data_IF_294722197302
#
_entry.id   IF_294722197302
#
_cell.length_a   1.000
_cell.length_b   1.000
_cell.length_c   1.000
_cell.angle_alpha   90.00
_cell.angle_beta   90.00
_cell.angle_gamma   90.00
#
_symmetry.space_group_name_H-M   'P 1'
#
loop_
_entity.id
_entity.type
_entity.pdbx_description
1 polymer ?
#
# COMPACT_ATOMS: atom_id res chain seq x y z
N UNK A 1 -11.01 -43.07 -20.00
CA UNK A 1 -11.18 -41.58 -18.92
C UNK A 1 -10.44 -40.72 -18.90
N UNK A 2 -10.42 -39.91 -19.19
CA UNK A 2 -10.38 -38.14 -19.35
C UNK A 2 -10.92 -37.47 -18.62
N UNK A 3 -10.44 -37.06 -17.50
CA UNK A 3 -10.91 -36.33 -16.64
C UNK A 3 -10.34 -34.87 -16.87
N UNK A 4 -11.67 -34.14 -17.30
CA UNK A 4 -11.03 -32.85 -17.83
C UNK A 4 -11.48 -32.07 -17.22
N UNK A 5 -10.39 -31.33 -16.05
CA UNK A 5 -10.76 -30.74 -14.80
C UNK A 5 -10.39 -29.45 -15.78
N UNK A 6 -12.05 -29.10 -15.84
CA UNK A 6 -12.35 -27.62 -16.30
C UNK A 6 -12.31 -26.76 -14.51
N UNK A 7 -10.78 -26.33 -14.17
CA UNK A 7 -11.18 -25.77 -13.24
C UNK A 7 -10.97 -24.13 -13.95
N UNK A 8 -12.20 -23.32 -13.51
CA UNK A 8 -11.98 -22.19 -13.94
C UNK A 8 -10.44 -21.30 -13.65
N UNK A 9 -9.59 -21.17 -13.87
CA UNK A 9 -8.61 -20.43 -14.10
C UNK A 9 -8.72 -18.95 -13.80
N UNK A 10 -8.53 -18.69 -12.42
CA UNK A 10 -8.30 -17.37 -11.85
C UNK A 10 -7.75 -16.36 -13.29
N UNK A 11 -8.08 -14.59 -13.33
CA UNK A 11 -7.88 -14.17 -14.34
C UNK A 11 -6.04 -13.84 -14.08
N UNK A 12 -5.91 -13.91 -12.58
CA UNK A 12 -3.91 -13.94 -12.45
C UNK A 12 -3.39 -15.11 -12.84
N UNK A 13 -3.92 -16.06 -12.53
CA UNK A 13 -3.27 -17.65 -12.94
C UNK A 13 -3.43 -17.73 -14.78
N UNK A 14 -4.44 -17.08 -15.27
CA UNK A 14 -4.37 -17.14 -16.67
C UNK A 14 -3.15 -16.49 -17.27
N UNK A 15 -3.30 -14.98 -16.89
CA UNK A 15 -2.20 -14.08 -16.94
C UNK A 15 -0.86 -14.15 -16.81
N UNK A 16 -0.69 -15.27 -15.75
CA UNK A 16 0.99 -15.88 -15.15
C UNK A 16 1.13 -16.63 -15.99
N UNK A 17 0.64 -17.43 -16.63
CA UNK A 17 0.48 -18.56 -17.32
C UNK A 17 1.41 -18.19 -18.92
N UNK A 18 0.35 -16.59 -19.26
CA UNK A 18 0.61 -15.98 -20.19
C UNK A 18 1.95 -15.11 -20.12
N UNK A 19 2.21 -14.84 -19.23
CA UNK A 19 3.73 -14.23 -19.28
C UNK A 19 5.01 -14.85 -19.30
N UNK A 20 4.39 -16.29 -18.45
CA UNK A 20 5.52 -17.55 -18.54
C UNK A 20 5.50 -17.99 -20.40
N UNK A 21 4.45 -18.02 -21.04
CA UNK A 21 5.05 -18.53 -22.39
C UNK A 21 4.91 -16.92 -23.01
N UNK A 22 5.13 -16.34 -22.93
CA UNK A 22 5.82 -15.02 -24.18
C UNK A 22 6.91 -14.79 -23.91
N UNK A 23 7.34 -14.95 -25.26
CA UNK A 23 8.63 -14.84 -25.37
C UNK A 23 9.37 -12.65 -24.79
N UNK A 24 9.17 -12.87 -23.47
CA UNK A 24 9.62 -11.94 -22.47
C UNK A 24 11.43 -11.92 -22.11
N UNK A 25 12.11 -11.12 -22.03
CA UNK A 25 13.37 -10.85 -21.22
C UNK A 25 12.89 -11.56 -19.62
N UNK A 26 13.93 -12.03 -18.87
CA UNK A 26 13.94 -12.54 -17.24
C UNK A 26 13.47 -11.30 -16.75
N UNK A 27 14.01 -9.86 -17.16
CA UNK A 27 13.64 -8.78 -16.23
C UNK A 27 12.18 -8.21 -16.67
N UNK A 28 11.75 -8.40 -17.72
CA UNK A 28 10.60 -8.08 -18.17
C UNK A 28 9.27 -8.90 -17.29
N UNK A 29 9.82 -10.61 -17.48
CA UNK A 29 8.99 -11.19 -16.56
C UNK A 29 9.03 -10.82 -15.01
N UNK A 30 10.01 -10.54 -14.75
CA UNK A 30 10.18 -10.12 -13.23
C UNK A 30 9.29 -9.30 -13.24
N UNK A 31 9.12 -7.85 -14.18
CA UNK A 31 8.09 -7.12 -13.63
C UNK A 31 7.06 -7.30 -14.09
N UNK A 32 6.36 -8.20 -15.04
CA UNK A 32 4.95 -8.11 -15.17
C UNK A 32 4.55 -8.73 -14.15
N UNK A 33 5.44 -9.86 -13.58
CA UNK A 33 4.79 -10.84 -12.13
C UNK A 33 4.53 -9.89 -10.96
N UNK A 34 5.54 -8.99 -10.88
CA UNK A 34 5.19 -7.87 -9.81
C UNK A 34 4.11 -7.20 -9.90
N UNK A 35 3.69 -6.42 -10.87
CA UNK A 35 2.44 -6.24 -11.66
C UNK A 35 1.24 -7.03 -11.03
N UNK A 36 1.59 -7.68 -11.27
CA UNK A 36 0.04 -8.66 -10.87
C UNK A 36 -0.08 -9.15 -9.44
N UNK A 37 1.03 -9.48 -8.38
CA UNK A 37 1.25 -9.34 -7.67
C UNK A 37 0.87 -8.11 -6.91
N UNK A 38 1.39 -6.79 -7.09
CA UNK A 38 0.51 -5.71 -7.10
C UNK A 38 -0.99 -5.29 -7.16
N UNK A 39 -1.64 -5.68 -8.19
CA UNK A 39 -2.85 -5.59 -8.85
C UNK A 39 -3.71 -6.54 -7.84
N UNK A 40 -3.22 -8.01 -6.95
CA UNK A 40 -3.72 -8.35 -5.97
C UNK A 40 -3.51 -8.01 -4.44
N UNK A 41 -3.38 -6.94 -4.36
CA UNK A 41 -3.01 -6.75 -2.78
C UNK A 41 -3.34 -5.05 -2.79
N UNK A 42 -3.00 -4.07 -3.52
CA UNK A 42 -3.69 -2.67 -4.04
C UNK A 42 -5.02 -2.66 -4.60
N UNK A 43 -5.74 -1.25 -3.82
CA UNK A 43 -6.71 -0.72 -4.62
C UNK A 43 -6.49 -0.20 -5.56
N UNK A 44 -7.33 0.79 -6.43
CA UNK A 44 -7.00 1.48 -7.63
C UNK A 44 -6.30 2.52 -7.08
N UNK A 45 -6.73 3.72 -6.10
CA UNK A 45 -6.16 4.09 -5.66
C UNK A 45 -4.62 3.96 -4.81
N UNK A 46 -3.94 3.03 -4.96
CA UNK A 46 -2.65 2.82 -4.41
C UNK A 46 -1.44 3.44 -5.49
N UNK A 47 -0.63 3.84 -4.67
CA UNK A 47 0.70 3.83 -5.14
C UNK A 47 1.80 3.14 -4.15
N UNK A 48 2.40 2.57 -5.37
CA UNK A 48 3.32 1.53 -4.85
C UNK A 48 4.81 2.24 -4.66
N UNK A 49 5.24 2.43 -3.38
CA UNK A 49 6.93 3.18 -3.05
C UNK A 49 7.36 1.80 -3.55
N UNK A 50 8.63 2.26 -4.15
CA UNK A 50 9.83 1.45 -4.36
C UNK A 50 10.85 1.01 -3.28
N UNK A 51 10.92 2.24 -2.55
CA UNK A 51 11.78 2.07 -1.13
C UNK A 51 11.29 3.26 -0.69
N UNK A 52 12.31 3.27 1.18
CA UNK A 52 12.11 4.20 1.92
C UNK A 52 12.43 5.58 1.55
N UNK A 53 13.26 5.96 0.67
CA UNK A 53 13.64 7.44 0.42
C UNK A 53 12.24 7.83 -0.63
N UNK A 54 11.39 6.83 -1.34
CA UNK A 54 10.35 7.40 -2.14
C UNK A 54 9.32 7.95 -0.98
N UNK A 55 9.01 7.19 0.11
CA UNK A 55 8.41 7.43 1.11
C UNK A 55 8.50 8.71 2.04
N UNK A 56 10.17 8.54 2.03
CA UNK A 56 10.69 10.00 2.53
C UNK A 56 10.42 11.91 1.98
N UNK A 57 10.05 11.41 0.80
CA UNK A 57 10.07 12.56 -0.67
C UNK A 57 8.22 12.91 -0.63
N UNK A 58 7.93 11.44 -0.03
CA UNK A 58 5.89 11.46 -0.15
C UNK A 58 5.54 12.29 1.11
N UNK A 59 6.11 11.73 2.32
CA UNK A 59 6.09 12.41 3.55
C UNK A 59 6.59 13.86 3.93
N UNK A 60 7.29 14.70 3.22
CA UNK A 60 7.99 16.06 2.73
C UNK A 60 7.05 16.40 1.97
N UNK A 61 6.16 15.80 1.08
CA UNK A 61 5.52 16.56 0.06
C UNK A 61 4.56 17.00 0.72
N UNK A 62 3.50 15.71 1.72
CA UNK A 62 2.37 15.56 2.46
C UNK A 62 2.79 16.60 3.46
N UNK A 63 3.86 17.30 3.87
CA UNK A 63 3.85 17.29 4.83
C UNK A 63 3.61 16.42 5.96
N UNK A 64 4.04 15.29 6.05
CA UNK A 64 3.76 14.32 7.08
C UNK A 64 1.75 14.35 7.69
N UNK A 65 1.13 14.42 6.18
CA UNK A 65 -0.02 14.17 6.12
C UNK A 65 -0.44 13.11 6.04
N UNK A 66 0.27 11.65 6.48
CA UNK A 66 -0.02 10.08 6.42
C UNK A 66 -0.05 9.72 7.26
N UNK A 67 -1.61 8.81 7.76
CA UNK A 67 -1.59 8.09 8.52
C UNK A 67 -1.86 6.81 8.30
N UNK A 68 -1.66 5.86 9.15
CA UNK A 68 -2.04 4.41 8.85
C UNK A 68 -3.87 4.35 8.71
N UNK A 69 -4.46 3.30 8.26
CA UNK A 69 -5.62 2.88 7.65
C UNK A 69 -6.75 3.38 9.38
N UNK A 70 -5.98 3.10 10.33
CA UNK A 70 -6.88 2.81 11.60
C UNK A 70 -6.46 4.13 12.35
N UNK A 71 -5.70 5.05 12.00
CA UNK A 71 -5.61 6.57 12.05
C UNK A 71 -6.55 7.08 11.48
N UNK A 72 -6.26 7.41 10.20
CA UNK A 72 -7.30 7.87 9.08
C UNK A 72 -8.52 8.13 9.51
N UNK A 73 -8.86 6.63 9.52
CA UNK A 73 -10.35 6.23 10.33
C UNK A 73 -10.50 6.64 11.78
N UNK A 74 -10.29 7.14 12.47
CA UNK A 74 -10.41 7.74 13.74
C UNK A 74 -10.41 9.89 13.36
N UNK A 75 -9.74 9.83 12.66
CA UNK A 75 -9.22 11.31 12.14
C UNK A 75 -10.48 12.09 11.82
N UNK A 76 -11.12 11.12 10.74
CA UNK A 76 -12.79 11.45 9.94
C UNK A 76 -14.01 10.90 10.39
N UNK A 77 -14.03 9.96 11.30
CA UNK A 77 -15.08 9.38 11.71
C UNK A 77 -15.53 8.94 11.10
N UNK A 78 -14.90 7.27 9.90
CA UNK A 78 -14.94 6.66 9.78
C UNK A 78 -14.73 4.92 9.48
N UNK A 79 -15.31 4.18 9.29
CA UNK A 79 -14.32 2.50 9.20
C UNK A 79 -13.23 2.25 8.82
N UNK A 80 -12.01 1.55 9.24
CA UNK A 80 -11.11 1.00 8.28
C UNK A 80 -11.04 0.73 7.36
N UNK A 81 -12.75 -0.62 7.17
CA UNK A 81 -13.27 -1.20 6.34
C UNK A 81 -13.38 0.28 4.80
N UNK A 82 -13.98 1.36 5.06
CA UNK A 82 -14.77 2.66 4.50
C UNK A 82 -13.53 2.97 3.82
N UNK A 83 -12.01 3.23 4.77
CA UNK A 83 -11.21 3.57 3.79
C UNK A 83 -10.38 2.82 3.11
N UNK A 84 -10.45 1.44 2.88
CA UNK A 84 -10.07 -0.07 2.33
C UNK A 84 -10.73 -0.03 0.98
N UNK A 85 -11.85 0.44 1.04
CA UNK A 85 -13.08 0.36 -0.29
C UNK A 85 -12.89 1.75 -0.38
N UNK A 86 -12.34 2.57 -0.17
CA UNK A 86 -12.24 4.24 -0.90
C UNK A 86 -11.25 4.18 -1.52
N UNK A 87 -10.00 3.18 -1.29
CA UNK A 87 -8.74 2.97 -1.91
C UNK A 87 -9.20 1.83 -3.13
N UNK A 88 -10.12 1.13 -2.72
CA UNK A 88 -10.32 0.01 -3.70
C UNK A 88 -10.63 0.99 -5.12
N UNK A 89 -11.81 1.43 -4.77
CA UNK A 89 -12.29 2.41 -5.53
C UNK A 89 -12.06 3.98 -6.74
N UNK A 90 -10.57 3.91 -5.76
CA UNK A 90 -9.81 5.25 -6.44
C UNK A 90 -10.00 6.02 -5.96
N UNK A 91 -11.21 6.34 -5.05
CA UNK A 91 -10.90 7.84 -4.34
C UNK A 91 -10.68 8.45 -3.52
N UNK A 92 -9.58 8.07 -2.87
CA UNK A 92 -8.41 7.83 -2.20
C UNK A 92 -7.53 7.86 -2.77
N UNK A 93 -5.88 8.85 -2.13
CA UNK A 93 -4.66 7.92 -2.19
C UNK A 93 -3.99 7.11 -1.47
N UNK A 94 -3.66 6.43 -1.63
CA UNK A 94 -2.65 4.91 -0.37
C UNK A 94 -1.50 4.96 -0.85
N UNK A 95 -0.60 4.92 -0.23
CA UNK A 95 1.05 4.80 -0.71
C UNK A 95 1.01 3.48 0.28
N UNK A 96 1.69 2.19 -0.74
CA UNK A 96 2.06 1.43 0.12
C UNK A 96 3.32 0.94 -0.28
N UNK A 97 4.56 0.34 1.07
CA UNK A 97 5.59 -0.26 0.51
C UNK A 97 5.74 -1.24 0.93
N UNK A 98 6.27 -2.52 0.26
CA UNK A 98 6.49 -3.61 0.73
C UNK A 98 7.66 -3.33 1.67
N UNK A 99 7.35 -4.53 2.90
CA UNK A 99 8.28 -4.70 4.07
C UNK A 99 9.82 -4.95 3.56
N UNK A 100 9.74 -5.70 2.43
CA UNK A 100 11.51 -6.45 1.60
C UNK A 100 11.88 -5.02 0.93
N UNK A 101 11.11 -3.97 0.71
CA UNK A 101 11.61 -2.69 -0.17
C UNK A 101 11.85 -1.63 0.95
N UNK A 102 11.75 -2.25 2.06
CA UNK A 102 12.15 -1.57 3.05
C UNK A 102 13.24 -1.31 3.74
N UNK A 103 14.39 -0.51 2.73
CA UNK A 103 16.37 -0.42 2.67
C UNK A 103 16.39 0.32 4.45
N UNK A 104 15.68 -0.16 5.37
CA UNK A 104 16.41 1.16 6.52
C UNK A 104 17.45 0.24 7.21
N UNK A 105 18.27 1.12 7.30
CA UNK A 105 19.54 0.52 7.98
C UNK A 105 19.56 1.24 9.56
N UNK A 106 20.52 0.55 10.56
CA UNK A 106 20.06 0.73 12.01
C UNK A 106 20.81 2.11 12.14
N UNK A 107 21.55 2.71 11.03
CA UNK A 107 21.86 4.36 11.58
C UNK A 107 20.95 4.93 11.22
N UNK A 108 19.89 4.75 10.15
CA UNK A 108 18.50 5.80 9.75
C UNK A 108 17.77 5.30 11.06
N UNK A 109 17.55 3.88 11.62
CA UNK A 109 16.54 3.99 12.85
C UNK A 109 16.85 5.33 14.05
N UNK A 110 18.05 5.01 14.04
CA UNK A 110 18.15 5.73 15.51
C UNK A 110 18.55 7.02 15.76
N UNK A 111 18.63 7.78 14.24
CA UNK A 111 18.27 9.42 13.84
C UNK A 111 16.71 9.89 13.70
N UNK A 112 16.06 8.74 13.00
CA UNK A 112 14.57 8.87 12.31
C UNK A 112 13.86 8.56 13.05
N UNK A 113 13.89 7.50 14.12
CA UNK A 113 12.55 6.82 14.85
C UNK A 113 11.51 7.49 16.19
N UNK A 114 12.54 8.78 16.15
CA UNK A 114 12.09 9.68 17.06
C UNK A 114 11.05 11.06 16.31
N UNK A 115 11.79 11.14 15.46
CA UNK A 115 11.17 11.68 14.08
C UNK A 115 10.01 11.57 13.05
N UNK A 116 10.10 9.95 13.58
CA UNK A 116 9.00 9.20 12.84
C UNK A 116 7.34 9.65 13.35
N UNK A 117 6.08 9.86 12.76
CA UNK A 117 4.83 9.24 13.27
C UNK A 117 4.51 8.16 14.11
N UNK A 118 3.95 8.56 15.07
CA UNK A 118 4.15 7.07 16.24
C UNK A 118 3.97 5.81 15.86
N UNK A 119 3.03 6.11 14.68
CA UNK A 119 2.14 4.51 13.84
C UNK A 119 3.31 3.95 13.25
N UNK A 120 4.69 4.50 12.69
CA UNK A 120 5.58 3.85 11.59
C UNK A 120 7.03 3.36 12.76
N UNK A 121 6.84 4.08 13.93
CA UNK A 121 7.82 3.27 15.15
C UNK A 121 7.81 1.84 15.10
N UNK A 122 6.53 1.65 15.64
CA UNK A 122 6.47 -0.27 15.45
C UNK A 122 7.32 -1.08 14.61
N UNK A 123 6.65 -0.57 13.16
CA UNK A 123 7.28 -0.84 11.71
C UNK A 123 8.74 -0.48 11.44
N UNK A 124 9.45 -0.27 12.27
CA UNK A 124 10.95 0.26 12.29
C UNK A 124 11.74 -0.16 13.27
N UNK A 125 10.46 -0.56 14.59
CA UNK A 125 11.23 -0.97 15.72
C UNK A 125 11.57 -2.98 15.43
N UNK A 126 10.52 -2.95 15.11
CA UNK A 126 10.92 -4.69 14.58
C UNK A 126 11.82 -4.75 13.23
N UNK A 127 13.04 -5.29 13.83
CA UNK A 127 14.17 -5.40 12.81
C UNK A 127 13.86 -6.80 11.91
N UNK A 128 12.77 -7.34 12.35
CA UNK A 128 12.24 -8.31 11.04
C UNK A 128 10.56 -8.17 11.12
N UNK A 129 9.98 -7.59 10.50
CA UNK A 129 8.31 -7.18 10.33
C UNK A 129 8.15 -8.98 10.33
N UNK A 130 7.33 -9.47 11.14
CA UNK A 130 6.35 -10.49 12.11
C UNK A 130 5.66 -10.37 10.17
N UNK A 131 5.53 -11.41 10.02
CA UNK A 131 4.90 -11.53 8.34
C UNK A 131 3.67 -11.79 8.33
N UNK A 132 2.94 -10.79 8.85
CA UNK A 132 1.23 -10.95 9.18
C UNK A 132 0.76 -9.44 8.38
N UNK A 133 1.67 -8.87 7.87
CA UNK A 133 0.91 -8.32 6.67
C UNK A 133 2.70 -7.32 6.09
N UNK A 134 2.61 -8.14 4.73
CA UNK A 134 3.77 -7.57 4.01
C UNK A 134 4.22 -6.62 3.60
N UNK A 135 3.27 -5.75 3.62
CA UNK A 135 3.53 -3.82 3.63
C UNK A 135 3.12 -2.89 4.41
N UNK A 136 3.57 -1.60 4.37
CA UNK A 136 3.46 -0.71 5.20
C UNK A 136 2.63 0.09 4.56
N UNK A 137 0.95 0.53 4.39
CA UNK A 137 -0.20 0.99 4.42
C UNK A 137 -0.36 2.36 5.20
N UNK A 138 -0.40 3.49 3.71
CA UNK A 138 -0.61 5.26 4.41
C UNK A 138 -1.39 5.92 3.70
N UNK A 139 -2.23 6.20 4.13
CA UNK A 139 -3.26 7.22 3.57
C UNK A 139 -3.15 8.81 3.32
N UNK A 140 -3.17 8.98 2.17
CA UNK A 140 -2.88 10.72 2.10
C UNK A 140 -4.10 11.33 2.52
N UNK A 141 -4.09 12.11 3.56
CA UNK A 141 -5.69 12.69 4.46
C UNK A 141 -5.82 13.89 3.46
N UNK A 142 -5.03 14.58 2.89
CA UNK A 142 -5.58 15.41 1.92
C UNK A 142 -6.51 14.86 0.32
N UNK A 143 -6.11 13.66 0.68
CA UNK A 143 -7.04 12.98 -0.65
C UNK A 143 -8.52 12.16 -0.01
N UNK A 144 -8.52 12.28 1.30
CA UNK A 144 -9.39 11.70 2.41
C UNK A 144 -10.48 12.70 2.30
N UNK A 145 -9.86 13.78 2.83
CA UNK A 145 -10.40 14.88 3.64
C UNK A 145 -11.27 15.82 2.32
N UNK A 146 -10.95 15.61 1.24
CA UNK A 146 -11.29 16.34 0.13
C UNK A 146 -12.51 15.49 -0.22
N UNK A 147 -11.70 13.82 -0.50
CA UNK A 147 -13.42 13.09 -0.75
C UNK A 147 -14.12 13.39 0.18
N UNK A 148 -14.32 13.35 1.77
CA UNK A 148 -15.25 13.41 2.54
C UNK A 148 -16.11 14.92 2.97
N UNK A 149 -15.19 15.69 1.95
CA UNK A 149 -15.85 17.22 1.85
C UNK A 149 -16.67 17.07 0.63
N UNK A 150 -16.75 16.61 -0.14
CA UNK A 150 -17.46 16.49 -1.47
C UNK A 150 -18.80 15.39 -1.05
N UNK A 151 -18.75 14.71 0.19
CA UNK A 151 -19.82 14.00 0.73
C UNK A 151 -20.73 14.55 1.48
N UNK A 152 -20.20 15.87 1.76
CA UNK A 152 -21.26 16.95 2.60
C UNK A 152 -20.27 16.56 4.58
N UNK A 153 -19.48 15.46 4.33
CA UNK A 153 -18.44 15.54 5.76
C UNK A 153 -17.75 15.93 6.02
N UNK A 154 -17.88 17.27 6.87
CA UNK A 154 -17.01 18.46 7.23
C UNK A 154 -16.43 17.58 8.46
N UNK A 155 -14.86 17.65 8.80
CA UNK A 155 -14.16 17.15 10.38
C UNK A 155 -15.84 17.88 11.34
N UNK A 156 -16.18 17.07 12.12
CA UNK A 156 -16.42 17.74 13.44
C UNK A 156 -15.42 18.22 14.29
N UNK A 157 -15.08 19.78 14.51
CA UNK A 157 -14.28 20.19 15.07
C UNK A 157 -15.48 20.32 16.79
N UNK A 158 -14.52 18.92 17.19
CA UNK A 158 -14.73 19.24 18.77
C UNK A 158 -13.71 20.35 19.72
#
# INVERSE_FOLDING_TARGET
MANTNNGKMGSAEAIMELIRNASLSKKEKARLKRELEQEGEGGKGTIWLESWKDYEKVAAKLKGALLSPGGASTEVGISRARVHQLEAEGRITVYRIRTEDLDITEENIKEDLKLLPVWLRPLVAFKKPKPTQGYVVLVDMESLERYMKSQGKEKKHE
#
